data_IF_342848925603
#
_entry.id   IF_342848925603
#
_cell.length_a   1.000
_cell.length_b   1.000
_cell.length_c   1.000
_cell.angle_alpha   90.00
_cell.angle_beta   90.00
_cell.angle_gamma   90.00
#
_symmetry.space_group_name_H-M   'P 1'
#
loop_
_entity.id
_entity.type
_entity.pdbx_description
1 polymer ?
#
# COMPACT_ATOMS: atom_id res chain seq x y z
N UNK A 1 30.00 -8.09 19.10
CA UNK A 1 29.72 -8.16 19.99
C UNK A 1 30.50 -7.94 21.18
N UNK A 2 30.05 -7.46 22.15
CA UNK A 2 30.80 -7.23 23.47
C UNK A 2 31.02 -8.63 23.71
N UNK A 3 32.11 -8.80 23.90
CA UNK A 3 32.47 -9.97 24.79
C UNK A 3 32.09 -10.54 26.06
N UNK A 4 31.58 -11.84 25.96
CA UNK A 4 30.17 -12.44 27.13
C UNK A 4 30.88 -12.25 28.63
N UNK A 5 31.88 -12.14 28.49
CA UNK A 5 32.88 -12.16 30.12
C UNK A 5 32.42 -10.82 30.97
N UNK A 6 32.21 -9.65 30.44
CA UNK A 6 31.88 -7.94 30.52
C UNK A 6 30.48 -7.72 30.83
N UNK A 7 29.23 -8.40 30.28
CA UNK A 7 28.10 -7.76 30.21
C UNK A 7 27.51 -8.17 31.56
N UNK A 8 27.72 -9.10 32.49
CA UNK A 8 27.11 -8.72 33.88
C UNK A 8 27.72 -7.80 34.84
N UNK A 9 29.27 -7.35 34.47
CA UNK A 9 29.65 -6.40 34.64
C UNK A 9 28.89 -4.85 34.61
N UNK A 10 28.70 -4.49 33.24
CA UNK A 10 28.59 -3.49 32.91
C UNK A 10 26.79 -2.95 33.18
N UNK A 11 25.78 -4.39 33.37
CA UNK A 11 25.12 -4.69 33.66
C UNK A 11 24.61 -3.86 34.97
N UNK A 12 25.54 -4.71 36.14
CA UNK A 12 25.74 -4.13 37.58
C UNK A 12 25.81 -3.16 37.56
N UNK A 13 26.71 -2.22 36.82
CA UNK A 13 27.14 -0.48 36.83
C UNK A 13 26.02 0.01 36.26
N UNK A 14 25.63 -0.21 35.43
CA UNK A 14 24.36 0.43 34.86
C UNK A 14 23.38 0.77 35.54
N UNK A 15 22.94 -0.41 36.54
CA UNK A 15 22.47 -0.42 37.55
C UNK A 15 22.28 0.33 38.65
N UNK A 16 23.21 0.80 38.89
CA UNK A 16 23.60 1.48 39.95
C UNK A 16 24.20 3.31 39.94
N UNK A 17 23.87 3.78 38.44
CA UNK A 17 23.66 4.39 38.01
C UNK A 17 22.54 5.49 38.56
N UNK A 18 22.38 6.81 39.03
CA UNK A 18 21.56 7.85 39.51
C UNK A 18 20.15 7.78 38.62
N UNK A 19 20.86 7.15 37.67
CA UNK A 19 19.59 8.03 36.29
C UNK A 19 19.18 6.96 35.75
N UNK A 20 19.27 5.44 36.03
CA UNK A 20 19.15 4.59 35.72
C UNK A 20 17.65 3.95 36.63
N UNK A 21 16.51 3.31 35.86
CA UNK A 21 15.45 2.80 36.62
C UNK A 21 15.51 1.01 36.57
N UNK A 22 15.29 0.23 37.22
CA UNK A 22 15.62 -1.07 36.94
C UNK A 22 13.56 -1.19 37.18
N UNK A 23 13.50 -2.07 36.12
CA UNK A 23 11.88 -2.29 35.53
C UNK A 23 12.01 -4.16 35.20
N UNK A 24 10.34 -4.32 35.39
CA UNK A 24 10.52 -5.88 35.29
C UNK A 24 10.81 -6.25 33.33
N UNK A 25 10.66 -4.93 32.53
CA UNK A 25 10.96 -5.23 30.90
C UNK A 25 12.75 -4.90 30.54
N UNK A 26 13.65 -4.83 32.02
CA UNK A 26 15.26 -3.57 32.11
C UNK A 26 15.77 -2.68 33.03
N UNK A 27 17.07 -2.40 32.13
CA UNK A 27 17.84 -1.24 32.73
C UNK A 27 16.58 0.16 31.65
N UNK A 28 16.41 0.42 32.12
CA UNK A 28 15.47 1.81 31.84
C UNK A 28 16.28 3.32 31.97
N UNK A 29 17.33 4.38 31.24
CA UNK A 29 17.68 5.55 31.89
C UNK A 29 16.47 6.36 31.58
N UNK A 30 16.81 7.68 32.62
CA UNK A 30 15.66 8.78 32.76
C UNK A 30 16.02 9.26 31.58
N UNK A 31 14.53 9.99 30.75
CA UNK A 31 14.36 10.50 29.67
C UNK A 31 15.45 11.71 29.18
N UNK A 32 15.77 12.69 30.63
CA UNK A 32 16.82 13.58 30.25
C UNK A 32 18.44 12.46 29.70
N UNK A 33 18.81 11.97 30.52
CA UNK A 33 19.86 11.08 30.35
C UNK A 33 20.19 11.26 28.98
N UNK A 34 18.73 9.98 29.01
CA UNK A 34 18.61 9.42 27.40
C UNK A 34 19.27 10.29 26.22
N UNK A 35 18.15 11.54 26.50
CA UNK A 35 18.34 12.43 25.44
C UNK A 35 19.86 13.51 25.37
N UNK A 36 20.33 13.36 26.45
CA UNK A 36 21.71 14.17 26.06
C UNK A 36 22.82 13.32 25.72
N UNK A 37 22.69 11.58 25.99
CA UNK A 37 23.76 10.74 25.69
C UNK A 37 23.68 10.65 24.17
N UNK A 38 22.22 10.39 23.35
CA UNK A 38 22.29 10.55 22.56
C UNK A 38 22.57 12.13 21.01
N UNK A 39 22.45 13.08 22.07
CA UNK A 39 23.01 14.34 21.32
C UNK A 39 24.30 14.19 21.54
N UNK A 40 24.94 14.00 22.93
CA UNK A 40 25.65 13.86 22.66
C UNK A 40 27.23 13.12 22.00
N UNK A 41 26.38 11.69 21.47
CA UNK A 41 26.95 10.13 20.85
C UNK A 41 26.58 10.88 19.05
N UNK A 42 26.06 11.99 18.27
CA UNK A 42 25.69 12.29 17.58
C UNK A 42 26.34 13.60 16.96
N UNK A 43 26.57 13.97 18.45
CA UNK A 43 27.98 15.54 17.76
C UNK A 43 29.41 15.09 17.84
N UNK A 44 29.54 14.00 18.66
CA UNK A 44 30.94 13.73 19.03
C UNK A 44 31.89 12.54 17.91
N UNK A 45 30.70 11.60 17.73
CA UNK A 45 30.82 10.81 16.89
C UNK A 45 29.61 10.04 15.78
N UNK A 46 29.53 11.15 14.47
CA UNK A 46 28.40 10.83 13.59
C UNK A 46 27.94 9.70 12.97
N UNK A 47 29.28 9.29 12.59
CA UNK A 47 29.33 8.01 12.01
C UNK A 47 29.22 6.98 12.34
N UNK A 48 29.29 6.91 13.63
CA UNK A 48 29.23 5.70 14.80
C UNK A 48 28.17 5.49 15.10
N UNK A 49 27.33 7.44 15.30
CA UNK A 49 25.62 7.18 15.97
C UNK A 49 25.22 6.95 14.84
N UNK A 50 25.06 6.83 13.54
CA UNK A 50 24.31 6.44 12.15
C UNK A 50 24.72 5.01 11.81
N UNK A 51 25.51 4.30 11.81
CA UNK A 51 25.93 2.69 12.00
C UNK A 51 25.44 2.23 13.23
N UNK A 52 25.63 2.71 14.12
CA UNK A 52 24.39 2.26 15.23
C UNK A 52 22.84 2.02 15.11
N UNK A 53 22.36 3.04 14.35
CA UNK A 53 21.31 3.26 13.89
C UNK A 53 20.57 2.37 12.70
N UNK A 54 21.51 2.17 11.94
CA UNK A 54 21.25 1.42 10.73
C UNK A 54 21.31 -0.45 11.34
N UNK A 55 22.45 -0.27 12.32
CA UNK A 55 22.27 -2.08 12.84
C UNK A 55 21.12 -1.75 13.62
N UNK A 56 20.43 -0.90 14.24
CA UNK A 56 19.18 -1.63 15.50
C UNK A 56 18.45 -1.44 13.95
N UNK A 57 17.89 -0.94 13.61
CA UNK A 57 17.07 -0.84 11.93
C UNK A 57 17.00 -2.14 11.32
N UNK A 58 18.24 -2.87 10.70
CA UNK A 58 17.82 -4.24 10.99
C UNK A 58 17.56 -5.39 11.89
N UNK A 59 18.69 -4.71 13.05
CA UNK A 59 17.36 -5.85 13.90
C UNK A 59 16.39 -5.98 14.28
N UNK A 60 15.62 -4.84 14.23
CA UNK A 60 14.37 -4.42 14.60
C UNK A 60 13.52 -5.08 12.69
N UNK A 61 13.95 -4.84 11.82
CA UNK A 61 13.12 -5.05 10.79
C UNK A 61 13.60 -6.94 11.01
N UNK A 62 14.31 -7.50 11.46
CA UNK A 62 14.61 -9.06 11.50
C UNK A 62 13.41 -9.47 12.55
N UNK A 63 13.60 -9.07 13.89
CA UNK A 63 12.34 -9.05 14.86
C UNK A 63 11.10 -9.06 14.31
N UNK A 64 10.77 -8.19 13.67
CA UNK A 64 9.57 -7.96 12.71
C UNK A 64 9.30 -9.30 11.65
N UNK A 65 10.34 -9.70 11.15
CA UNK A 65 9.81 -11.26 10.28
C UNK A 65 9.44 -12.40 11.08
N UNK A 66 10.10 -12.06 12.01
CA UNK A 66 9.93 -13.31 13.33
C UNK A 66 8.76 -13.51 14.30
N UNK A 67 8.50 -12.32 14.74
CA UNK A 67 7.35 -11.42 15.94
C UNK A 67 6.26 -12.32 15.56
N UNK A 68 6.01 -13.04 16.60
CA UNK A 68 4.09 -13.63 16.69
C UNK A 68 3.29 -13.08 16.91
N UNK A 69 1.91 -12.72 16.10
CA UNK A 69 0.80 -11.85 16.21
C UNK A 69 0.84 -10.45 17.24
N UNK A 70 1.10 -10.72 18.25
CA UNK A 70 0.66 -10.45 19.50
C UNK A 70 1.62 -9.45 19.53
N UNK A 71 3.06 -9.42 19.14
CA UNK A 71 4.61 -8.79 19.60
C UNK A 71 4.75 -7.70 18.02
N UNK A 72 4.43 -7.76 17.10
CA UNK A 72 4.78 -6.91 16.44
C UNK A 72 4.19 -5.69 16.02
N UNK A 73 3.08 -5.43 16.94
CA UNK A 73 3.17 -4.30 17.23
C UNK A 73 3.94 -3.40 18.20
N UNK A 74 4.65 -4.03 19.10
CA UNK A 74 5.32 -3.58 20.24
C UNK A 74 7.00 -3.78 19.37
N UNK A 75 6.93 -4.29 18.57
CA UNK A 75 8.48 -4.17 18.12
C UNK A 75 8.37 -2.91 17.11
N UNK A 76 7.23 -2.89 16.04
CA UNK A 76 7.41 -1.49 15.27
C UNK A 76 6.89 -0.31 16.35
N UNK A 77 6.54 -0.16 17.27
CA UNK A 77 6.26 0.78 17.88
C UNK A 77 7.54 1.28 19.03
N UNK A 78 8.39 0.22 19.02
CA UNK A 78 9.92 0.47 19.85
C UNK A 78 10.88 0.79 18.65
N UNK A 79 10.82 0.56 16.95
CA UNK A 79 11.41 0.89 15.76
C UNK A 79 11.24 2.33 15.45
N UNK A 80 10.00 2.74 15.38
CA UNK A 80 9.98 4.03 15.03
C UNK A 80 10.22 4.95 16.69
N UNK A 81 9.51 4.25 17.75
CA UNK A 81 10.42 5.09 18.77
C UNK A 81 11.88 5.35 18.93
N UNK A 82 12.56 4.65 17.68
CA UNK A 82 14.50 4.94 17.79
C UNK A 82 14.45 6.08 16.85
N UNK A 83 13.64 6.13 15.91
CA UNK A 83 13.34 6.68 14.72
C UNK A 83 12.58 8.14 15.06
N UNK A 84 12.12 8.47 16.08
CA UNK A 84 10.86 9.67 16.25
C UNK A 84 11.90 10.79 16.35
N UNK A 85 12.88 10.90 15.83
CA UNK A 85 13.32 12.34 15.29
C UNK A 85 13.36 12.57 13.90
N UNK A 86 13.08 11.64 13.48
CA UNK A 86 12.28 11.58 11.47
C UNK A 86 11.54 12.07 11.41
N UNK A 87 11.22 13.79 10.82
CA UNK A 87 10.01 14.43 10.35
C UNK A 87 9.03 13.90 10.23
N UNK A 88 9.42 12.44 9.07
CA UNK A 88 7.88 11.90 8.73
C UNK A 88 7.21 11.18 9.70
N UNK A 89 8.21 10.50 10.88
CA UNK A 89 7.45 10.00 12.34
C UNK A 89 7.11 10.94 12.74
N UNK A 90 7.52 12.43 13.64
CA UNK A 90 7.08 13.54 14.10
C UNK A 90 5.93 14.22 13.56
N UNK A 91 5.71 13.97 12.53
CA UNK A 91 4.39 14.24 12.24
C UNK A 91 3.12 13.55 11.74
N UNK A 92 3.57 12.31 12.09
CA UNK A 92 2.30 11.58 12.35
C UNK A 92 2.01 10.39 13.86
N UNK A 93 2.67 10.72 14.45
CA UNK A 93 2.76 10.57 15.76
C UNK A 93 2.91 11.51 16.95
N UNK A 94 2.19 11.16 18.16
CA UNK A 94 2.53 11.70 19.33
C UNK A 94 3.35 11.01 20.65
N UNK A 95 4.73 11.80 20.94
CA UNK A 95 5.17 11.13 21.91
C UNK A 95 4.99 11.56 22.88
N UNK A 96 4.23 10.92 23.99
CA UNK A 96 3.59 11.26 25.38
C UNK A 96 4.50 10.39 26.23
N UNK A 97 4.22 10.61 27.54
CA UNK A 97 4.64 9.81 28.50
C UNK A 97 3.91 8.82 28.95
N UNK A 98 3.70 7.58 29.61
CA UNK A 98 2.96 6.51 29.47
C UNK A 98 1.65 7.10 30.71
N UNK A 99 1.74 7.91 31.33
CA UNK A 99 0.43 8.24 32.30
C UNK A 99 -1.65 8.39 31.80
N UNK A 100 -1.20 7.92 30.30
CA UNK A 100 -2.72 8.32 30.04
C UNK A 100 -2.93 7.27 28.73
N UNK A 101 -2.09 6.04 28.86
CA UNK A 101 -2.04 5.29 27.42
C UNK A 101 -3.03 4.27 27.20
N UNK A 102 -3.56 4.72 25.93
CA UNK A 102 -4.86 3.71 25.65
C UNK A 102 -4.61 1.96 25.27
N UNK A 103 -5.36 1.57 25.31
CA UNK A 103 -5.25 0.17 24.63
C UNK A 103 -6.37 -0.10 23.92
N UNK A 104 -5.85 -1.57 22.66
CA UNK A 104 -6.76 -1.84 21.71
C UNK A 104 -7.40 -2.98 22.26
N UNK A 105 -8.95 -2.98 21.81
CA UNK A 105 -9.53 -4.02 22.55
C UNK A 105 -10.63 -4.37 21.63
N UNK A 106 -10.80 -5.44 21.85
CA UNK A 106 -12.03 -6.48 20.53
C UNK A 106 -13.54 -5.71 20.89
N UNK A 107 -14.47 -5.03 20.11
CA UNK A 107 -15.62 -4.51 20.44
C UNK A 107 -16.79 -6.02 20.62
N UNK A 108 -17.22 -5.65 22.31
CA UNK A 108 -18.55 -6.82 22.57
C UNK A 108 -19.21 -6.19 21.82
N UNK A 109 -20.21 -7.05 21.97
CA UNK A 109 -21.81 -7.33 20.96
C UNK A 109 -22.12 -6.16 21.90
N UNK A 110 -22.56 -6.12 22.99
CA UNK A 110 -23.11 -4.82 24.24
C UNK A 110 -22.13 -3.28 23.89
N UNK A 111 -21.22 -3.45 23.23
CA UNK A 111 -20.95 -2.10 23.37
C UNK A 111 -21.25 -1.80 21.73
N UNK A 112 -22.41 -2.34 21.04
CA UNK A 112 -22.52 -2.05 20.30
C UNK A 112 -23.23 -0.33 19.59
N UNK A 113 -24.26 -0.60 20.63
CA UNK A 113 -25.06 0.86 20.93
C UNK A 113 -23.83 2.08 21.14
N UNK A 114 -23.17 1.98 22.51
CA UNK A 114 -22.20 3.07 22.34
C UNK A 114 -21.69 3.29 21.13
N UNK A 115 -20.93 1.95 20.42
CA UNK A 115 -19.51 2.81 19.08
C UNK A 115 -20.99 3.23 18.01
N UNK A 116 -22.34 3.05 17.74
CA UNK A 116 -23.51 3.41 17.01
C UNK A 116 -23.37 5.08 17.45
N UNK A 117 -23.45 5.39 18.19
CA UNK A 117 -23.46 6.82 19.36
C UNK A 117 -22.57 7.77 19.17
N UNK A 118 -21.05 6.88 19.44
CA UNK A 118 -20.42 7.73 18.65
C UNK A 118 -19.79 8.02 17.27
N UNK A 119 -20.11 7.42 16.37
CA UNK A 119 -20.03 7.58 15.04
C UNK A 119 -21.44 8.46 15.19
N UNK A 120 -22.51 8.49 15.16
CA UNK A 120 -23.37 9.77 15.18
C UNK A 120 -23.14 10.80 15.78
N UNK A 121 -22.64 11.09 17.15
CA UNK A 121 -21.93 12.19 17.54
C UNK A 121 -20.66 12.76 16.50
N UNK A 122 -19.83 11.94 16.06
CA UNK A 122 -18.51 12.47 15.42
C UNK A 122 -18.90 12.41 14.20
N UNK A 123 -19.48 12.02 13.42
CA UNK A 123 -19.61 11.72 11.73
C UNK A 123 -20.79 12.25 11.30
N UNK A 124 -22.33 11.90 12.11
CA UNK A 124 -23.42 12.33 12.29
C UNK A 124 -24.06 10.93 11.64
N UNK A 125 -26.08 10.68 11.46
CA UNK A 125 -26.41 9.60 11.55
C UNK A 125 -26.21 8.79 10.54
N UNK A 126 -25.67 9.19 9.13
CA UNK A 126 -25.42 8.67 7.90
C UNK A 126 -24.33 7.90 8.20
N UNK A 127 -23.08 8.30 8.82
CA UNK A 127 -21.99 7.61 8.81
C UNK A 127 -22.53 6.43 10.29
N UNK A 128 -23.59 6.49 10.97
CA UNK A 128 -23.53 5.93 12.12
C UNK A 128 -24.46 4.39 11.29
N UNK A 129 -24.95 4.83 10.44
CA UNK A 129 -25.65 3.89 9.39
C UNK A 129 -24.93 2.96 8.64
N UNK A 130 -23.80 3.55 7.93
CA UNK A 130 -22.77 2.66 7.51
C UNK A 130 -21.83 1.98 8.39
N UNK A 131 -21.87 2.30 9.89
CA UNK A 131 -21.23 1.32 11.02
C UNK A 131 -22.20 0.25 11.39
N UNK A 132 -23.21 0.53 11.21
CA UNK A 132 -24.64 -0.48 12.03
C UNK A 132 -24.42 -1.55 10.52
N UNK A 133 -24.44 -0.98 9.26
CA UNK A 133 -24.35 -1.59 7.78
C UNK A 133 -22.75 -2.59 7.92
N UNK A 134 -21.49 -1.90 8.71
CA UNK A 134 -20.45 -2.45 8.29
C UNK A 134 -20.67 -3.52 9.61
N UNK A 135 -21.02 -3.60 10.84
CA UNK A 135 -20.87 -4.35 12.33
C UNK A 135 -21.80 -5.64 11.78
N UNK A 136 -22.73 -5.91 10.93
CA UNK A 136 -23.25 -6.78 10.55
C UNK A 136 -22.45 -7.86 9.73
N UNK A 137 -21.69 -6.98 8.62
CA UNK A 137 -21.21 -7.88 7.26
C UNK A 137 -19.56 -8.30 7.91
N UNK A 138 -19.04 -7.52 8.71
CA UNK A 138 -17.74 -7.70 9.69
C UNK A 138 -17.03 -7.34 10.42
N UNK A 139 -17.73 -7.81 11.25
CA UNK A 139 -17.78 -7.37 12.71
C UNK A 139 -16.47 -7.27 13.25
N UNK A 140 -15.72 -8.50 12.71
CA UNK A 140 -14.52 -8.73 13.08
C UNK A 140 -13.45 -7.33 12.95
N UNK A 141 -13.73 -6.51 11.90
CA UNK A 141 -13.10 -5.48 11.51
C UNK A 141 -13.36 -4.39 12.40
N UNK A 142 -14.28 -4.51 13.24
CA UNK A 142 -14.32 -3.59 14.95
C UNK A 142 -13.08 -3.73 16.11
N UNK A 143 -12.72 -2.37 16.39
CA UNK A 143 -12.10 -2.62 17.32
C UNK A 143 -12.33 -1.40 18.35
N UNK A 144 -12.47 -1.77 19.62
CA UNK A 144 -12.42 -0.34 20.75
C UNK A 144 -11.17 0.32 20.98
N UNK A 145 -10.99 1.73 21.57
CA UNK A 145 -9.81 2.07 22.48
C UNK A 145 -10.27 2.35 23.63
N UNK A 146 -9.48 1.29 24.78
CA UNK A 146 -9.99 2.34 26.26
C UNK A 146 -8.89 2.67 26.76
N UNK A 147 -9.40 3.42 28.18
CA UNK A 147 -8.36 3.94 28.58
C UNK A 147 -7.76 3.16 29.82
N UNK A 148 -6.32 2.45 29.98
CA UNK A 148 -6.28 1.93 31.06
C UNK A 148 -6.53 2.26 32.56
N UNK A 149 -6.53 3.79 32.69
CA UNK A 149 -7.07 4.41 34.30
C UNK A 149 -8.16 4.30 34.36
N UNK A 150 -9.86 3.58 33.69
CA UNK A 150 -10.98 3.08 33.76
C UNK A 150 -11.68 2.11 33.11
N UNK A 151 -10.78 1.78 32.38
CA UNK A 151 -11.65 0.82 31.44
C UNK A 151 -12.57 1.22 30.47
N UNK A 152 -12.81 2.57 30.31
CA UNK A 152 -14.17 3.38 29.29
C UNK A 152 -13.47 3.35 27.94
N UNK A 153 -14.40 2.75 27.17
CA UNK A 153 -14.20 2.65 25.77
C UNK A 153 -14.64 4.50 25.14
N UNK A 154 -13.57 5.50 24.90
CA UNK A 154 -13.01 6.19 24.30
C UNK A 154 -13.26 6.91 22.70
N UNK A 155 -12.70 5.38 21.75
CA UNK A 155 -12.67 5.61 20.84
C UNK A 155 -13.29 4.27 19.87
N UNK A 156 -13.68 4.00 18.62
CA UNK A 156 -13.32 2.63 17.89
C UNK A 156 -12.74 3.11 16.63
N UNK A 157 -11.85 2.02 15.80
CA UNK A 157 -11.65 1.51 14.62
C UNK A 157 -12.61 0.60 13.77
N UNK A 158 -12.79 0.93 12.75
CA UNK A 158 -13.12 -0.31 11.68
C UNK A 158 -11.98 -0.27 10.24
N UNK A 159 -11.70 -1.25 10.30
CA UNK A 159 -10.87 -2.20 9.39
C UNK A 159 -11.71 -2.72 8.66
N UNK A 160 -11.59 -2.66 7.29
CA UNK A 160 -12.37 -3.26 6.62
C UNK A 160 -11.40 -4.40 5.53
N UNK A 161 -11.77 -5.48 5.11
CA UNK A 161 -10.96 -6.22 4.47
C UNK A 161 -11.94 -6.66 3.49
N UNK A 162 -11.62 -5.78 1.79
CA UNK A 162 -12.13 -5.84 0.68
C UNK A 162 -11.79 -7.16 -0.25
N UNK A 163 -12.06 -8.28 -0.48
CA UNK A 163 -11.20 -9.51 -1.10
C UNK A 163 -11.66 -9.26 -2.84
N UNK A 164 -10.42 -9.32 -3.78
CA UNK A 164 -10.90 -9.25 -4.85
C UNK A 164 -10.87 -11.37 -5.18
N UNK A 165 -12.00 -11.09 -6.13
CA UNK A 165 -13.14 -10.48 -6.33
C UNK A 165 -14.14 -10.08 -5.31
N UNK A 166 -14.76 -9.46 -5.65
CA UNK A 166 -15.85 -8.55 -4.40
C UNK A 166 -16.39 -9.82 -4.23
N UNK A 167 -16.84 -9.86 -2.77
CA UNK A 167 -17.34 -10.71 -1.50
C UNK A 167 -18.81 -10.77 -1.34
N UNK A 168 -18.96 -9.08 -2.08
CA UNK A 168 -20.23 -8.33 -2.06
C UNK A 168 -20.84 -8.10 -3.25
N UNK A 169 -21.99 -7.74 -2.84
CA UNK A 169 -22.87 -7.25 -4.43
C UNK A 169 -22.74 -6.23 -4.85
N UNK A 170 -23.43 -5.53 -6.26
CA UNK A 170 -23.01 -4.22 -6.63
C UNK A 170 -24.32 -2.87 -5.45
N UNK A 171 -24.79 -3.78 -4.59
CA UNK A 171 -25.52 -2.81 -3.59
C UNK A 171 -24.52 -2.42 -2.58
N UNK A 172 -23.99 -3.25 -2.39
CA UNK A 172 -23.51 -2.93 -1.13
C UNK A 172 -22.01 -1.85 -1.45
N UNK A 173 -21.67 -2.04 -3.19
CA UNK A 173 -21.00 -0.57 -3.20
C UNK A 173 -21.71 0.46 -3.43
N UNK A 174 -23.05 0.48 -3.79
CA UNK A 174 -24.19 1.82 -3.62
C UNK A 174 -24.09 2.00 -1.93
N UNK A 175 -23.96 1.02 -1.36
CA UNK A 175 -24.59 1.47 0.38
C UNK A 175 -23.37 2.14 1.39
N UNK A 176 -21.76 2.00 0.40
CA UNK A 176 -20.73 3.11 1.18
C UNK A 176 -20.47 3.76 0.18
N UNK A 177 -20.35 5.07 0.29
CA UNK A 177 -20.01 5.78 -1.10
C UNK A 177 -18.34 5.90 -1.00
N UNK A 178 -17.98 5.68 0.29
CA UNK A 178 -16.19 5.97 0.40
C UNK A 178 -15.55 4.91 -0.15
N UNK A 179 -16.16 3.04 0.15
CA UNK A 179 -15.91 1.61 -0.39
C UNK A 179 -15.89 1.83 -1.95
N UNK A 180 -17.06 2.41 -2.50
CA UNK A 180 -16.98 2.45 -4.06
C UNK A 180 -15.69 3.34 -4.71
N UNK A 181 -15.81 4.77 -3.80
CA UNK A 181 -14.40 5.18 -3.99
C UNK A 181 -13.28 4.14 -4.47
N UNK A 182 -12.80 3.43 -3.29
CA UNK A 182 -11.90 2.76 -2.85
C UNK A 182 -11.70 1.85 -4.10
N UNK A 183 -12.38 1.42 -4.74
CA UNK A 183 -12.79 0.31 -5.69
C UNK A 183 -13.00 1.30 -6.89
N UNK A 184 -13.15 1.84 -7.19
CA UNK A 184 -12.93 2.73 -8.30
C UNK A 184 -11.36 3.22 -8.54
N UNK A 185 -11.12 3.70 -7.47
CA UNK A 185 -9.68 4.67 -7.69
C UNK A 185 -8.46 3.33 -7.87
N UNK A 186 -8.71 1.91 -7.36
CA UNK A 186 -7.82 0.64 -7.37
C UNK A 186 -8.15 0.19 -9.24
N UNK A 187 -9.75 0.07 -9.79
CA UNK A 187 -9.82 -0.35 -11.01
C UNK A 187 -8.90 0.28 -11.90
N UNK A 188 -8.93 2.12 -11.37
CA UNK A 188 -8.32 2.65 -12.84
C UNK A 188 -7.15 3.28 -12.40
N UNK A 189 -6.12 2.81 -11.25
CA UNK A 189 -4.99 3.11 -10.74
C UNK A 189 -4.02 1.95 -10.90
N UNK A 190 -4.63 0.70 -10.03
CA UNK A 190 -3.94 -0.62 -10.17
C UNK A 190 -4.73 -1.95 -9.49
N UNK A 191 -5.53 -2.31 -10.54
CA UNK A 191 -6.62 -3.19 -9.76
C UNK A 191 -6.61 -4.67 -9.19
N UNK A 192 -7.30 -4.92 -8.28
CA UNK A 192 -6.77 -5.97 -7.17
C UNK A 192 -7.20 -7.39 -7.93
N UNK A 193 -6.11 -8.01 -7.88
CA UNK A 193 -6.67 -9.15 -8.69
C UNK A 193 -7.27 -10.41 -8.01
N UNK A 194 -7.71 -11.65 -8.36
CA UNK A 194 -8.40 -12.62 -8.27
C UNK A 194 -7.09 -13.09 -7.08
N UNK A 195 -7.92 -13.67 -5.72
CA UNK A 195 -7.04 -13.95 -4.32
C UNK A 195 -5.98 -12.98 -3.69
N UNK A 196 -5.95 -11.51 -4.63
CA UNK A 196 -6.01 -10.10 -3.42
C UNK A 196 -7.08 -9.83 -2.94
N UNK A 197 -6.40 -8.90 -1.78
CA UNK A 197 -7.66 -8.07 -1.37
C UNK A 197 -7.02 -6.48 -1.02
N UNK A 198 -8.29 -5.60 -0.84
CA UNK A 198 -7.63 -4.37 -0.31
C UNK A 198 -7.73 -4.22 1.21
N UNK A 199 -7.16 -3.55 2.13
CA UNK A 199 -7.29 -3.10 3.28
C UNK A 199 -7.70 -1.54 3.51
N UNK A 200 -8.66 -1.40 4.13
CA UNK A 200 -8.73 0.19 4.32
C UNK A 200 -8.95 0.43 6.05
N UNK A 201 -8.88 1.26 6.29
CA UNK A 201 -8.95 1.97 7.47
C UNK A 201 -10.42 3.02 7.29
N UNK A 202 -11.71 2.39 7.24
CA UNK A 202 -12.82 2.97 6.84
C UNK A 202 -13.28 4.49 8.40
N UNK A 203 -13.54 3.83 9.52
CA UNK A 203 -13.58 4.69 10.41
C UNK A 203 -12.80 4.73 11.70
N UNK A 204 -12.57 6.18 11.90
CA UNK A 204 -11.60 6.60 12.91
C UNK A 204 -12.30 7.36 14.00
N UNK A 205 -12.74 6.24 15.07
CA UNK A 205 -13.75 7.64 15.51
C UNK A 205 -13.51 7.67 16.76
N UNK A 206 -12.83 8.80 17.35
CA UNK A 206 -12.54 9.78 19.04
C UNK A 206 -13.10 11.01 19.07
N UNK A 207 -14.79 10.84 19.71
CA UNK A 207 -15.45 12.15 19.48
C UNK A 207 -14.62 12.83 20.36
N UNK A 208 -13.56 13.39 21.71
CA UNK A 208 -13.21 14.03 22.00
C UNK A 208 -12.37 14.89 21.13
N UNK A 209 -11.57 14.57 20.57
CA UNK A 209 -10.65 14.99 19.30
C UNK A 209 -10.85 14.13 18.12
N UNK A 210 -11.89 13.95 17.24
CA UNK A 210 -12.30 13.49 16.44
C UNK A 210 -11.03 13.93 15.15
N UNK A 211 -10.84 12.32 14.80
CA UNK A 211 -8.95 12.22 13.64
C UNK A 211 -8.16 13.64 13.82
N UNK A 212 -8.08 13.93 15.09
CA UNK A 212 -6.86 14.89 15.54
C UNK A 212 -6.08 13.87 15.80
N UNK A 213 -4.46 14.24 16.21
CA UNK A 213 -2.89 13.72 16.39
C UNK A 213 -3.71 13.62 17.40
N UNK A 214 -3.47 12.06 17.85
CA UNK A 214 -3.78 11.78 19.60
C UNK A 214 -3.04 10.12 19.68
N UNK A 215 -2.56 9.89 20.47
CA UNK A 215 -2.22 8.26 21.05
C UNK A 215 -3.82 7.64 20.43
N UNK A 216 -4.57 8.13 20.66
CA UNK A 216 -5.95 7.00 19.81
C UNK A 216 -4.94 6.65 18.28
N UNK A 217 -5.51 7.74 18.18
CA UNK A 217 -5.15 7.36 16.45
C UNK A 217 -4.12 7.02 15.81
N UNK A 218 -2.91 7.19 16.82
CA UNK A 218 -1.59 6.14 16.44
C UNK A 218 -1.67 4.87 16.75
N UNK A 219 -2.44 4.39 17.60
CA UNK A 219 -3.02 3.01 18.35
C UNK A 219 -3.51 2.76 17.22
N UNK A 220 -4.55 3.04 16.57
CA UNK A 220 -5.13 2.85 14.97
C UNK A 220 -4.58 2.26 13.97
N UNK A 221 -3.48 3.54 14.23
CA UNK A 221 -2.46 3.69 12.84
C UNK A 221 -1.59 2.44 12.74
N UNK A 222 -0.94 2.34 14.08
CA UNK A 222 -0.14 1.11 14.18
C UNK A 222 -0.60 -0.48 14.29
N UNK A 223 -1.95 -0.71 14.51
CA UNK A 223 -2.13 -2.04 13.88
C UNK A 223 -2.43 -1.66 12.67
N UNK A 224 -2.93 -0.91 11.80
CA UNK A 224 -2.81 -0.79 10.63
C UNK A 224 -1.55 -1.95 9.82
N UNK A 225 -0.18 -0.83 10.47
CA UNK A 225 0.91 -1.42 9.70
C UNK A 225 1.43 -2.43 10.43
N UNK A 226 0.50 -2.75 11.38
CA UNK A 226 0.98 -4.43 12.26
C UNK A 226 0.41 -5.87 10.79
N UNK A 227 -1.10 -5.44 10.70
CA UNK A 227 -1.60 -6.01 9.72
C UNK A 227 -0.56 -6.22 8.53
N UNK A 228 -0.31 -5.07 7.80
CA UNK A 228 0.36 -5.08 6.65
C UNK A 228 1.54 -5.91 6.74
N UNK A 229 2.51 -5.81 7.49
CA UNK A 229 3.03 -7.18 7.59
C UNK A 229 2.98 -8.34 7.59
N UNK A 230 1.98 -8.36 7.86
CA UNK A 230 1.75 -9.85 7.91
C UNK A 230 0.61 -10.50 6.31
N UNK A 231 -0.09 -9.96 5.41
CA UNK A 231 -1.21 -9.68 5.17
C UNK A 231 -0.26 -10.32 3.87
N UNK A 232 -1.23 -11.55 3.51
CA UNK A 232 -0.02 -12.01 1.95
C UNK A 232 -1.60 -11.60 0.97
N UNK A 233 -1.47 -11.24 -0.11
CA UNK A 233 -2.41 -11.01 -1.30
C UNK A 233 -2.32 -9.52 -1.35
N UNK A 234 -2.44 -8.92 0.29
CA UNK A 234 -2.54 -7.32 0.37
C UNK A 234 -2.29 -6.71 -1.14
N UNK A 235 -3.22 -5.96 -1.85
CA UNK A 235 -2.79 -4.97 -3.39
C UNK A 235 -3.06 -3.98 -2.20
N UNK A 236 -3.99 -3.01 -1.62
CA UNK A 236 -3.78 -1.77 -1.11
C UNK A 236 -3.61 -1.36 -0.25
N UNK A 237 -3.78 -0.71 0.80
CA UNK A 237 -4.17 0.12 1.97
C UNK A 237 -4.17 1.54 1.63
N UNK A 238 -5.94 1.84 2.17
CA UNK A 238 -6.37 2.55 2.67
C UNK A 238 -6.47 3.36 3.98
N UNK A 239 -6.27 5.19 4.32
CA UNK A 239 -7.03 5.61 4.94
C UNK A 239 -7.67 6.54 4.56
N UNK A 240 -8.79 6.54 5.44
CA UNK A 240 -9.92 7.73 5.16
C UNK A 240 -9.93 8.59 6.36
N UNK A 241 -9.57 9.87 5.88
CA UNK A 241 -10.18 11.06 6.84
C UNK A 241 -10.45 12.23 6.31
N UNK A 242 -11.44 13.39 7.01
CA UNK A 242 -12.28 14.55 6.69
C UNK A 242 -11.48 15.19 6.80
N UNK A 243 -10.79 16.03 7.46
CA UNK A 243 -9.83 16.72 7.56
C UNK A 243 -8.33 16.66 6.54
N UNK A 244 -8.87 16.39 5.40
CA UNK A 244 -7.92 15.42 4.14
C UNK A 244 -6.71 16.43 3.89
N UNK A 245 -6.84 17.86 4.26
CA UNK A 245 -6.09 19.01 3.85
C UNK A 245 -4.85 18.77 4.46
N UNK A 246 -5.47 18.53 6.14
CA UNK A 246 -4.69 18.70 7.27
C UNK A 246 -3.70 17.16 7.47
N UNK A 247 -4.32 16.30 7.22
CA UNK A 247 -3.73 14.97 6.80
C UNK A 247 -2.84 14.75 5.69
N UNK A 248 -3.08 15.17 4.33
CA UNK A 248 -2.32 15.38 3.62
C UNK A 248 -0.84 15.56 3.51
N UNK A 249 -0.91 16.95 4.33
CA UNK A 249 0.41 17.60 5.30
C UNK A 249 1.00 16.69 5.87
N UNK A 250 0.26 15.83 6.92
CA UNK A 250 1.17 15.15 7.90
C UNK A 250 1.27 13.38 6.98
N UNK A 251 0.54 13.55 6.14
CA UNK A 251 1.10 12.07 5.60
C UNK A 251 2.26 12.15 4.57
N UNK A 252 2.69 13.37 4.40
CA UNK A 252 3.50 13.28 2.96
C UNK A 252 4.92 12.44 3.07
N UNK A 253 4.72 11.53 2.04
CA UNK A 253 6.12 10.49 2.05
C UNK A 253 5.78 9.48 2.98
N UNK A 254 4.38 9.35 3.55
CA UNK A 254 4.23 7.76 4.64
C UNK A 254 3.26 7.36 3.47
N UNK A 255 2.28 7.97 3.26
CA UNK A 255 1.15 7.33 2.49
C UNK A 255 0.72 8.48 1.16
N UNK A 256 0.32 7.91 0.12
CA UNK A 256 0.05 9.02 -0.97
C UNK A 256 -1.20 9.62 -0.89
N UNK A 257 -1.63 10.70 -1.49
CA UNK A 257 -3.44 11.56 -1.41
C UNK A 257 -3.60 10.99 -2.75
N UNK A 258 -4.58 10.20 -2.87
CA UNK A 258 -5.16 9.80 -3.98
C UNK A 258 -5.79 10.55 -5.00
N UNK A 259 -6.10 11.57 -3.97
CA UNK A 259 -6.89 13.04 -4.78
C UNK A 259 -8.08 12.74 -4.96
N UNK A 260 -8.95 11.36 -4.91
CA UNK A 260 -10.14 11.29 -4.20
C UNK A 260 -10.67 11.90 -3.46
N UNK A 261 -12.06 12.30 -3.74
CA UNK A 261 -12.90 12.77 -2.47
C UNK A 261 -14.24 12.13 -2.66
N UNK A 262 -14.86 11.95 -1.09
CA UNK A 262 -16.38 11.25 -1.15
C UNK A 262 -17.19 11.81 -0.11
N UNK A 263 -18.22 11.94 -0.43
CA UNK A 263 -18.87 12.30 0.28
C UNK A 263 -19.88 11.89 1.35
N UNK A 264 -19.97 11.80 2.33
CA UNK A 264 -21.46 11.20 3.46
C UNK A 264 -21.81 12.24 4.17
N UNK A 265 -23.02 11.90 3.58
CA UNK A 265 -24.01 12.82 5.01
C UNK A 265 -23.18 14.65 4.50
N UNK A 266 -22.94 14.89 3.56
CA UNK A 266 -22.39 16.02 3.48
C UNK A 266 -20.97 16.69 3.97
N UNK A 267 -20.62 15.79 4.47
CA UNK A 267 -18.99 15.05 4.61
C UNK A 267 -17.77 15.07 3.86
N UNK A 268 -16.96 15.50 3.38
CA UNK A 268 -16.27 15.73 2.63
C UNK A 268 -14.96 14.31 3.31
N UNK A 269 -14.65 13.83 2.79
CA UNK A 269 -13.44 12.48 3.00
C UNK A 269 -12.49 12.03 2.11
N UNK A 270 -11.21 12.52 2.38
CA UNK A 270 -9.79 11.97 1.50
C UNK A 270 -9.44 10.55 1.93
N UNK A 271 -9.35 10.26 0.84
CA UNK A 271 -8.17 8.63 0.75
C UNK A 271 -7.08 8.76 0.53
N UNK A 272 -5.76 7.76 1.34
CA UNK A 272 -4.45 8.30 1.50
C UNK A 272 -3.97 6.53 1.30
N UNK A 273 -3.53 6.55 0.69
CA UNK A 273 -3.11 5.32 -0.45
C UNK A 273 -1.68 4.60 -0.47
N UNK A 274 -2.03 3.73 -0.47
CA UNK A 274 0.21 3.03 -0.66
C UNK A 274 -0.42 1.14 -1.53
N UNK A 275 0.11 0.86 -2.55
CA UNK A 275 0.22 -0.30 -3.08
C UNK A 275 1.46 -0.84 -2.28
N UNK A 276 0.80 -1.75 -1.80
CA UNK A 276 1.99 -2.99 -1.40
C UNK A 276 2.61 -3.92 -2.26
N UNK A 277 2.16 -3.91 -3.35
CA UNK A 277 2.75 -4.86 -4.41
C UNK A 277 4.00 -3.77 -4.94
N UNK A 278 4.05 -2.50 -4.98
CA UNK A 278 5.44 -1.71 -5.21
C UNK A 278 5.85 -1.57 -3.92
N UNK A 279 5.51 -1.35 -3.03
CA UNK A 279 6.36 -1.04 -1.81
C UNK A 279 6.25 -1.77 -0.35
N UNK A 280 6.77 -2.95 -0.79
CA UNK A 280 6.50 -4.09 0.29
C UNK A 280 6.83 -3.20 1.54
N UNK A 281 6.14 -3.58 2.98
CA UNK A 281 6.33 -3.14 4.29
C UNK A 281 7.62 -2.55 4.58
N UNK A 282 8.29 -3.57 4.96
CA UNK A 282 9.69 -3.21 5.22
C UNK A 282 10.49 -2.37 4.27
N UNK A 283 10.09 -2.24 2.84
CA UNK A 283 10.98 -1.47 2.44
C UNK A 283 10.12 0.09 2.72
N UNK A 284 8.95 0.25 2.55
CA UNK A 284 7.94 1.24 3.60
C UNK A 284 8.56 2.24 4.80
N UNK A 285 8.91 0.98 5.63
CA UNK A 285 9.94 1.42 6.50
C UNK A 285 10.83 1.73 6.83
N UNK A 286 11.78 1.66 5.90
CA UNK A 286 12.87 2.19 5.57
C UNK A 286 12.52 3.70 4.63
N UNK A 287 11.93 3.45 4.29
CA UNK A 287 11.25 4.98 3.74
C UNK A 287 11.44 5.66 4.45
N UNK A 288 10.54 5.61 5.34
CA UNK A 288 9.83 6.29 6.40
C UNK A 288 11.72 6.62 7.53
N UNK A 289 12.02 5.95 7.74
CA UNK A 289 13.25 5.99 8.68
C UNK A 289 14.73 6.31 8.56
N UNK A 290 14.95 6.45 6.71
CA UNK A 290 15.82 7.13 6.06
C UNK A 290 15.62 8.45 5.51
N UNK A 291 14.54 8.47 5.81
CA UNK A 291 13.36 9.70 5.12
C UNK A 291 13.78 10.10 3.54
N UNK A 292 13.81 8.99 2.97
CA UNK A 292 14.00 9.16 1.66
C UNK A 292 12.41 9.10 0.82
N UNK A 293 12.30 9.90 -0.61
CA UNK A 293 11.70 10.06 -0.88
C UNK A 293 10.64 8.26 -1.47
N UNK A 294 9.42 8.65 -1.20
CA UNK A 294 8.58 7.23 -1.21
C UNK A 294 7.87 7.72 -3.19
N UNK A 295 8.18 6.61 -3.80
CA UNK A 295 7.76 6.34 -5.03
C UNK A 295 6.59 7.55 -5.21
N UNK A 296 6.31 8.34 -6.79
CA UNK A 296 5.25 8.74 -6.71
C UNK A 296 3.97 7.70 -7.26
N UNK A 297 3.01 8.04 -6.27
CA UNK A 297 1.64 7.19 -7.17
C UNK A 297 1.67 6.98 -8.19
N UNK A 298 1.78 5.68 -8.27
CA UNK A 298 0.87 4.90 -10.28
C UNK A 298 0.04 5.70 -10.21
N UNK A 299 -0.01 7.17 -11.19
CA UNK A 299 -0.56 7.93 -11.67
C UNK A 299 -1.66 6.53 -12.41
N UNK A 300 -3.01 6.88 -12.73
CA UNK A 300 -3.96 6.18 -13.56
C UNK A 300 -3.27 6.24 -14.74
N UNK A 301 -3.14 4.97 -15.49
CA UNK A 301 -2.31 4.85 -16.74
C UNK A 301 -3.15 6.04 -17.25
N UNK A 302 -2.47 6.94 -17.95
CA UNK A 302 -3.13 8.19 -18.37
C UNK A 302 -4.31 7.98 -19.68
N UNK A 303 -3.86 6.88 -20.25
CA UNK A 303 -4.54 5.84 -21.30
C UNK A 303 -5.51 4.94 -20.51
N UNK A 304 -7.05 5.43 -20.92
CA UNK A 304 -8.02 4.19 -20.56
C UNK A 304 -7.84 2.82 -21.25
N UNK A 305 -8.16 2.14 -20.95
CA UNK A 305 -7.77 0.70 -21.46
C UNK A 305 -8.45 0.45 -22.85
N UNK A 306 -9.66 0.89 -23.22
CA UNK A 306 -10.28 0.74 -24.83
C UNK A 306 -9.30 1.36 -25.27
N UNK A 307 -8.88 2.67 -24.97
CA UNK A 307 -7.57 3.37 -25.99
C UNK A 307 -6.32 3.14 -25.63
N UNK A 308 -5.69 2.38 -25.18
CA UNK A 308 -4.43 1.70 -24.72
C UNK A 308 -4.42 0.30 -25.94
N UNK A 309 -5.51 -0.54 -25.79
CA UNK A 309 -5.71 -1.60 -26.23
C UNK A 309 -5.53 -1.36 -27.89
N UNK A 310 -6.50 -0.57 -28.51
CA UNK A 310 -6.51 0.58 -30.02
C UNK A 310 -4.89 0.69 -30.41
N UNK A 311 -4.20 1.47 -28.92
CA UNK A 311 -2.72 1.75 -29.69
C UNK A 311 -2.01 0.50 -29.99
N UNK A 312 -1.73 -0.45 -29.28
CA UNK A 312 -1.76 -1.78 -29.38
C UNK A 312 -1.56 -2.43 -30.66
N UNK A 313 -3.04 -2.48 -31.26
CA UNK A 313 -3.48 -2.64 -32.91
C UNK A 313 -2.76 -2.30 -33.59
N UNK A 314 -2.89 -0.56 -33.59
CA UNK A 314 -2.16 0.01 -34.31
C UNK A 314 -0.75 0.40 -34.52
N UNK A 315 0.30 0.32 -33.40
CA UNK A 315 1.45 -0.15 -32.98
C UNK A 315 1.68 -1.38 -33.74
N UNK A 316 1.08 -2.29 -34.21
CA UNK A 316 1.17 -3.73 -35.04
C UNK A 316 1.20 -3.41 -36.21
N UNK A 317 0.05 -2.54 -36.68
CA UNK A 317 0.12 -2.40 -38.27
C UNK A 317 0.63 -1.00 -39.03
N UNK A 318 1.38 -0.30 -37.89
CA UNK A 318 2.11 0.19 -38.22
C UNK A 318 3.91 0.16 -38.13
N UNK A 319 3.62 -1.13 -37.57
CA UNK A 319 5.31 -2.22 -38.01
C UNK A 319 6.30 -1.62 -38.99
N UNK A 320 6.31 -1.83 -40.02
CA UNK A 320 7.07 -2.00 -41.03
C UNK A 320 7.20 0.01 -41.44
N UNK A 321 6.62 1.02 -40.95
CA UNK A 321 6.80 2.34 -41.43
C UNK A 321 7.15 2.65 -39.76
N UNK A 322 8.56 3.13 -39.98
CA UNK A 322 9.43 3.51 -38.81
C UNK A 322 8.98 5.06 -38.59
N UNK A 323 8.87 5.90 -39.73
CA UNK A 323 8.54 7.33 -38.96
C UNK A 323 6.96 6.68 -38.83
N UNK A 324 5.49 6.72 -39.21
CA UNK A 324 4.62 6.40 -38.66
C UNK A 324 4.83 5.56 -37.31
N UNK A 325 5.17 4.75 -36.66
CA UNK A 325 5.25 3.58 -35.35
C UNK A 325 6.16 5.02 -34.53
N UNK A 326 6.98 5.45 -34.94
CA UNK A 326 7.68 6.80 -34.16
C UNK A 326 6.78 7.81 -33.50
N UNK A 327 5.73 8.10 -34.23
CA UNK A 327 4.40 8.50 -33.61
C UNK A 327 3.17 7.76 -33.11
N UNK A 328 3.29 6.66 -33.14
CA UNK A 328 1.89 5.78 -32.02
C UNK A 328 2.10 6.15 -30.31
N UNK A 329 0.39 6.00 -30.50
CA UNK A 329 0.05 6.56 -28.71
C UNK A 329 1.23 5.81 -27.54
N UNK A 330 1.29 4.55 -28.04
CA UNK A 330 2.13 3.65 -26.87
C UNK A 330 3.17 4.00 -26.43
N UNK A 331 3.75 5.24 -27.40
CA UNK A 331 5.29 6.23 -26.80
C UNK A 331 4.71 6.93 -25.89
N UNK A 332 3.50 7.28 -25.45
CA UNK A 332 3.50 8.27 -24.30
C UNK A 332 2.72 7.27 -23.38
N UNK A 333 3.03 5.88 -23.30
CA UNK A 333 2.88 5.51 -22.20
C UNK A 333 3.93 5.11 -21.11
N UNK A 334 3.78 4.19 -20.10
CA UNK A 334 5.14 3.86 -19.11
C UNK A 334 5.66 2.99 -19.97
N UNK A 335 5.78 1.84 -20.87
CA UNK A 335 5.84 1.13 -21.56
C UNK A 335 7.16 1.20 -21.75
N UNK A 336 7.24 2.91 -22.16
CA UNK A 336 8.46 3.15 -22.23
C UNK A 336 9.45 4.55 -22.16
N UNK A 337 8.65 5.02 -21.02
CA UNK A 337 8.87 5.71 -20.09
C UNK A 337 9.69 6.60 -19.63
N UNK A 338 10.98 5.23 -19.35
CA UNK A 338 12.63 5.70 -18.83
C UNK A 338 13.18 4.63 -20.03
N UNK A 339 12.63 4.62 -21.67
CA UNK A 339 13.69 4.03 -22.03
C UNK A 339 15.26 5.74 -22.86
N UNK A 340 15.66 5.10 -23.72
CA UNK A 340 17.00 5.95 -23.35
C UNK A 340 16.56 5.95 -25.39
N UNK A 341 15.74 5.03 -26.05
CA UNK A 341 15.55 5.17 -27.38
C UNK A 341 14.01 4.00 -27.12
N UNK A 342 12.92 5.41 -27.18
CA UNK A 342 11.46 4.52 -26.88
C UNK A 342 10.85 3.63 -28.01
N UNK A 343 11.44 4.45 -29.60
CA UNK A 343 10.83 3.30 -30.55
C UNK A 343 10.92 2.31 -30.80
N UNK A 344 12.65 1.92 -30.68
CA UNK A 344 13.23 0.90 -30.82
C UNK A 344 13.17 0.15 -29.51
N UNK A 345 13.08 0.61 -28.49
CA UNK A 345 12.50 -0.35 -26.85
C UNK A 345 11.09 -0.78 -27.16
N UNK A 346 10.26 -0.24 -28.13
CA UNK A 346 9.10 -0.44 -27.70
C UNK A 346 8.71 -1.22 -28.79
N UNK A 347 9.76 -1.69 -29.98
CA UNK A 347 9.79 -2.97 -31.07
C UNK A 347 10.16 -4.21 -30.35
N UNK A 348 11.42 -3.84 -29.64
CA UNK A 348 11.26 -5.08 -28.98
C UNK A 348 10.66 -5.62 -27.97
N UNK A 349 10.57 -4.93 -26.91
CA UNK A 349 9.00 -4.90 -26.12
C UNK A 349 7.99 -5.92 -26.72
N UNK A 350 7.42 -5.35 -27.89
CA UNK A 350 6.30 -5.82 -28.89
C UNK A 350 6.31 -7.53 -29.16
N UNK A 351 8.07 -7.20 -29.47
CA UNK A 351 8.42 -8.63 -30.46
C UNK A 351 8.47 -9.92 -29.37
N UNK A 352 8.62 -9.29 -27.90
CA UNK A 352 8.93 -9.77 -26.79
C UNK A 352 7.43 -10.53 -26.61
N UNK A 353 7.00 -9.63 -26.21
CA UNK A 353 5.44 -9.83 -25.21
C UNK A 353 4.62 -10.95 -26.56
N UNK A 354 4.97 -10.66 -28.00
CA UNK A 354 4.31 -11.39 -29.11
C UNK A 354 4.76 -13.06 -28.78
N UNK A 355 6.26 -13.35 -28.36
CA UNK A 355 7.07 -14.53 -28.28
C UNK A 355 6.86 -15.09 -26.96
N UNK A 356 6.61 -14.20 -25.80
CA UNK A 356 5.95 -14.99 -24.48
C UNK A 356 4.91 -15.47 -24.93
N UNK A 357 3.50 -15.55 -25.51
CA UNK A 357 2.53 -15.95 -25.89
C UNK A 357 2.76 -17.12 -26.07
N UNK A 358 3.74 -17.96 -26.37
CA UNK A 358 4.07 -19.18 -26.53
C UNK A 358 4.03 -20.37 -25.31
N UNK A 359 3.97 -19.60 -24.39
CA UNK A 359 3.72 -20.04 -22.55
C UNK A 359 2.86 -20.71 -22.49
N UNK A 360 1.86 -20.50 -23.14
CA UNK A 360 0.42 -21.33 -22.69
C UNK A 360 0.23 -22.23 -24.02
N UNK A 361 0.24 -23.45 -23.71
CA UNK A 361 -0.22 -24.14 -24.88
C UNK A 361 -1.44 -23.61 -26.12
N UNK A 362 -2.35 -22.63 -25.47
CA UNK A 362 -3.27 -22.06 -25.92
C UNK A 362 -2.76 -20.59 -27.21
N UNK A 363 -1.39 -20.45 -26.55
CA UNK A 363 -0.92 -19.27 -26.89
C UNK A 363 0.11 -19.20 -28.17
N UNK A 364 0.48 -20.28 -28.67
CA UNK A 364 1.36 -21.09 -29.49
C UNK A 364 1.05 -20.51 -30.90
N UNK A 365 -0.57 -20.83 -31.76
CA UNK A 365 -1.14 -20.77 -32.40
C UNK A 365 -1.21 -18.99 -32.89
N UNK A 366 -1.66 -18.42 -31.86
CA UNK A 366 -1.97 -16.99 -31.33
C UNK A 366 -0.85 -15.87 -31.93
N UNK A 367 0.69 -16.75 -31.14
CA UNK A 367 1.93 -16.09 -31.51
C UNK A 367 2.02 -16.05 -32.81
N UNK A 368 2.48 -17.16 -33.78
CA UNK A 368 2.41 -17.89 -34.65
C UNK A 368 1.65 -16.93 -36.03
N UNK A 369 0.31 -16.73 -35.47
CA UNK A 369 -0.63 -16.07 -36.06
C UNK A 369 -0.18 -14.68 -36.49
N UNK A 370 0.33 -14.05 -35.28
CA UNK A 370 0.73 -12.45 -34.78
C UNK A 370 1.92 -12.15 -36.01
N UNK A 371 3.10 -13.03 -35.22
CA UNK A 371 4.24 -13.12 -36.00
C UNK A 371 4.09 -12.89 -37.76
N UNK A 372 3.23 -13.97 -37.83
CA UNK A 372 2.91 -14.20 -39.70
C UNK A 372 2.71 -12.70 -39.79
N UNK A 373 1.04 -12.27 -39.41
CA UNK A 373 0.54 -11.41 -40.08
C UNK A 373 1.15 -10.08 -39.98
N UNK A 374 1.75 -9.72 -38.98
CA UNK A 374 2.37 -8.73 -38.71
C UNK A 374 4.06 -8.07 -39.28
N UNK A 375 4.97 -9.08 -38.66
CA UNK A 375 6.38 -9.11 -38.55
C UNK A 375 6.70 -9.61 -40.12
N UNK A 376 6.50 -10.77 -40.79
CA UNK A 376 6.55 -11.44 -41.33
C UNK A 376 6.63 -11.18 -42.80
N UNK A 377 6.59 -9.86 -43.01
CA UNK A 377 6.12 -9.38 -44.39
C UNK A 377 5.63 -9.63 -45.50
N UNK A 378 4.21 -9.88 -44.93
CA UNK A 378 3.26 -10.37 -45.98
C UNK A 378 2.33 -9.44 -46.20
N UNK A 379 1.64 -9.18 -47.42
CA UNK A 379 1.09 -8.15 -48.11
C UNK A 379 -0.72 -7.97 -47.41
N UNK A 380 -1.10 -9.49 -47.54
CA UNK A 380 -2.86 -9.83 -46.97
C UNK A 380 -2.62 -10.67 -45.78
N UNK A 381 -3.30 -10.59 -44.93
CA UNK A 381 -4.10 -11.77 -43.95
C UNK A 381 -4.05 -12.56 -44.78
N UNK A 382 -4.96 -13.14 -45.98
CA UNK A 382 -4.95 -14.36 -46.65
C UNK A 382 -3.73 -15.03 -47.02
N UNK A 383 -2.79 -14.14 -47.37
CA UNK A 383 -1.52 -15.09 -47.72
C UNK A 383 -0.50 -15.37 -46.23
N UNK A 384 -1.11 -14.72 -45.31
CA UNK A 384 -0.35 -15.02 -44.18
C UNK A 384 -1.33 -16.36 -44.01
N UNK A 385 -2.37 -16.52 -44.36
CA UNK A 385 -3.36 -17.97 -43.74
C UNK A 385 -2.88 -19.29 -44.22
N UNK A 386 -2.34 -18.15 -45.86
CA UNK A 386 -1.93 -19.96 -46.57
C UNK A 386 -0.51 -20.20 -46.40
N UNK A 387 0.08 -18.73 -45.97
CA UNK A 387 1.76 -19.56 -45.65
C UNK A 387 1.66 -20.20 -44.17
N UNK A 388 0.72 -20.13 -43.43
CA UNK A 388 0.77 -20.92 -42.30
C UNK A 388 -0.47 -22.55 -42.67
N UNK A 389 -0.48 -22.79 -44.02
CA UNK A 389 -2.08 -23.74 -44.04
C UNK A 389 -2.86 -23.13 -43.07
N UNK A 390 -3.62 -22.36 -43.06
CA UNK A 390 -4.42 -22.67 -42.17
C UNK A 390 -5.83 -21.63 -43.12
N UNK A 391 -7.32 -22.44 -43.01
CA UNK A 391 -8.11 -21.79 -43.29
C UNK A 391 -8.77 -20.01 -42.63
N UNK A 392 -8.30 -19.26 -43.61
CA UNK A 392 -8.79 -17.65 -43.55
C UNK A 392 -9.42 -17.55 -41.97
N UNK A 393 -10.77 -17.84 -42.11
CA UNK A 393 -11.38 -17.76 -40.66
C UNK A 393 -10.80 -18.67 -39.27
N UNK A 394 -9.85 -19.52 -39.61
CA UNK A 394 -9.12 -20.26 -38.65
C UNK A 394 -8.05 -18.95 -38.35
N UNK A 395 -7.53 -18.80 -39.14
CA UNK A 395 -6.37 -17.73 -39.03
C UNK A 395 -6.78 -16.00 -38.42
N UNK A 396 -7.79 -15.86 -39.03
CA UNK A 396 -8.19 -14.45 -38.19
C UNK A 396 -8.79 -15.05 -36.56
N UNK A 397 -9.37 -16.27 -36.44
CA UNK A 397 -9.67 -15.93 -34.78
C UNK A 397 -8.42 -16.44 -33.83
N UNK A 398 -7.52 -17.20 -34.65
CA UNK A 398 -5.95 -16.77 -33.83
C UNK A 398 -5.65 -15.69 -34.10
N UNK A 399 -5.71 -14.57 -34.60
CA UNK A 399 -5.36 -13.15 -34.89
C UNK A 399 -5.80 -12.10 -33.40
N UNK A 400 -6.98 -12.76 -33.89
CA UNK A 400 -7.98 -12.18 -32.47
C UNK A 400 -7.80 -11.98 -31.27
N UNK A 401 -7.65 -13.56 -31.32
CA UNK A 401 -7.23 -14.31 -29.51
C UNK A 401 -6.15 -13.82 -29.49
N UNK A 402 -4.44 -13.84 -30.45
CA UNK A 402 -3.57 -13.38 -30.06
C UNK A 402 -3.38 -11.46 -29.36
N UNK A 403 -4.40 -10.72 -30.03
CA UNK A 403 -4.51 -9.68 -30.31
C UNK A 403 -5.09 -9.09 -28.54
N UNK A 404 -5.76 -10.32 -28.30
CA UNK A 404 -6.72 -9.94 -26.54
C UNK A 404 -5.91 -10.75 -25.96
N UNK A 405 -4.73 -11.27 -26.04
CA UNK A 405 -3.42 -11.84 -25.14
C UNK A 405 -3.17 -10.97 -24.80
N UNK A 406 -2.23 -10.18 -26.11
CA UNK A 406 -0.70 -9.73 -26.05
C UNK A 406 -1.37 -8.08 -25.39
N UNK A 407 -2.98 -7.62 -25.39
CA UNK A 407 -3.06 -6.51 -24.83
C UNK A 407 -3.28 -6.57 -23.87
N UNK A 408 -3.72 -7.64 -23.22
CA UNK A 408 -3.64 -8.13 -21.94
C UNK A 408 -2.63 -8.15 -21.32
N UNK A 409 -1.54 -9.02 -21.72
CA UNK A 409 0.23 -8.91 -21.00
C UNK A 409 0.86 -7.25 -21.31
N UNK A 410 0.62 -6.73 -21.85
CA UNK A 410 0.98 -5.33 -22.38
C UNK A 410 0.64 -4.50 -21.29
N UNK A 411 -0.96 -4.53 -20.78
CA UNK A 411 -1.34 -3.83 -20.56
C UNK A 411 -1.17 -3.98 -18.78
N UNK A 412 -0.66 -5.45 -18.37
CA UNK A 412 -0.22 -5.40 -17.14
C UNK A 412 0.99 -4.63 -16.64
N UNK A 413 2.04 -4.82 -17.54
CA UNK A 413 3.53 -3.92 -17.83
C UNK A 413 3.18 -2.54 -17.91
N UNK A 414 1.88 -2.08 -18.22
CA UNK A 414 1.55 -0.68 -18.40
C UNK A 414 1.07 0.01 -16.57
N UNK A 415 0.82 -1.26 -16.16
CA UNK A 415 0.14 -0.75 -14.60
C UNK A 415 1.16 -1.01 -13.96
N UNK A 416 2.25 -1.80 -13.87
CA UNK A 416 2.81 -2.48 -13.23
C UNK A 416 4.13 -2.42 -12.80
N UNK A 417 4.62 -1.88 -14.24
CA UNK A 417 5.96 -1.17 -14.80
C UNK A 417 6.65 -3.01 -15.38
N UNK A 418 8.10 -3.12 -15.86
CA UNK A 418 8.36 -4.53 -16.48
C UNK A 418 9.34 -4.47 -14.87
N UNK A 419 9.24 -5.81 -14.43
CA UNK A 419 9.80 -6.47 -13.33
C UNK A 419 11.45 -6.94 -13.46
#
# INVERSE_FOLDING_TARGET
MLAEQDASGLFQWLRELPFVESTPLGLYPHDAARETLMADLRWRAPTTFQAMRQRLAEEYLGLLREARPERVRAVTDDLFYLFRDVQKLQRTRVWVSAEEDPYEDVLEIEDHGLVLSMAEQAEGPQSAELVRYWLTRQPQGFSVIRLISSGRIVAFTTRLVLPAPPDFTDTDTDTDPVVAAVWRYSQETAPARPGEHIAMTRFSIYPDRYQGPSRVIDLSNSRVQAEAMRARGRAHGFLVHHDHTAWADRLQGVLADSGVRCDVGGREYGLFTIDWRKIPVEKWIRHLIDATEMPPLSGPSGTPRPAFDQAVREALQLWRDPGAFAACALLRTRLVADCDNPAQDLKELLQEAVEALAGDPRGVRAKEALATAFFSGVPTQEAAARRLGLPYGTFRRHVRQGLDLLCASLWERELYGTN
#
